data_IF_031290652402
#
_entry.id   IF_031290652402
#
_cell.length_a   1.000
_cell.length_b   1.000
_cell.length_c   1.000
_cell.angle_alpha   90.00
_cell.angle_beta   90.00
_cell.angle_gamma   90.00
#
_symmetry.space_group_name_H-M   'P 1'
#
loop_
_entity.id
_entity.type
_entity.pdbx_description
1 polymer ?
#
# COMPACT_ATOMS: atom_id res chain seq x y z
N UNK A 1 -3.37 -24.65 -42.99
CA UNK A 1 -2.51 -23.15 -42.46
C UNK A 1 -3.84 -22.10 -42.26
N UNK A 2 -3.64 -22.61 -40.37
CA UNK A 2 -4.63 -21.44 -39.75
C UNK A 2 -4.12 -20.54 -38.96
N UNK A 3 -4.74 -19.43 -39.47
CA UNK A 3 -4.15 -17.68 -39.07
C UNK A 3 -4.24 -17.93 -37.55
N UNK A 4 -2.93 -17.40 -37.05
CA UNK A 4 -2.89 -17.42 -35.93
C UNK A 4 -3.03 -15.83 -35.50
N UNK A 5 -4.37 -15.26 -34.49
CA UNK A 5 -4.74 -14.26 -34.14
C UNK A 5 -4.25 -13.40 -33.85
N UNK A 6 -4.12 -11.85 -34.16
CA UNK A 6 -2.99 -11.17 -34.22
C UNK A 6 -3.28 -10.80 -32.31
N UNK A 7 -1.98 -10.31 -31.52
CA UNK A 7 -2.50 -10.53 -30.16
C UNK A 7 -2.42 -9.01 -29.92
N UNK A 8 -2.93 -7.94 -31.26
CA UNK A 8 -3.00 -6.46 -30.81
C UNK A 8 -4.44 -6.23 -30.60
N UNK A 9 -5.50 -7.06 -30.39
CA UNK A 9 -6.81 -6.93 -29.77
C UNK A 9 -6.91 -7.30 -28.86
N UNK A 10 -6.56 -7.78 -27.88
CA UNK A 10 -6.63 -8.41 -26.45
C UNK A 10 -5.71 -7.40 -25.36
N UNK A 11 -5.02 -6.18 -26.00
CA UNK A 11 -4.85 -5.13 -25.33
C UNK A 11 -5.81 -4.20 -25.29
N UNK A 12 -6.42 -3.92 -26.21
CA UNK A 12 -7.57 -2.48 -26.45
C UNK A 12 -9.00 -3.41 -25.85
N UNK A 13 -8.86 -4.48 -25.28
CA UNK A 13 -9.83 -5.05 -24.52
C UNK A 13 -10.17 -4.83 -22.76
N UNK A 14 -9.17 -4.70 -22.19
CA UNK A 14 -8.91 -4.17 -20.99
C UNK A 14 -8.80 -3.05 -20.67
N UNK A 15 -8.25 -2.31 -21.69
CA UNK A 15 -8.23 -0.36 -21.60
C UNK A 15 -10.02 -0.09 -21.27
N UNK A 16 -10.74 -0.82 -21.94
CA UNK A 16 -11.91 -0.38 -22.48
C UNK A 16 -13.06 -0.78 -21.45
N UNK A 17 -12.46 -1.42 -19.93
CA UNK A 17 -13.64 -1.85 -19.03
C UNK A 17 -12.71 -0.74 -17.95
N UNK A 18 -11.83 -0.04 -18.05
CA UNK A 18 -11.42 0.85 -16.93
C UNK A 18 -12.03 2.14 -17.39
N UNK A 19 -12.22 2.76 -16.19
CA UNK A 19 -12.82 4.34 -15.87
C UNK A 19 -12.20 5.28 -16.76
N UNK A 20 -12.69 6.42 -17.35
CA UNK A 20 -12.20 7.30 -17.88
C UNK A 20 -11.06 7.89 -17.16
N UNK A 21 -9.59 8.16 -18.08
CA UNK A 21 -8.60 8.95 -16.88
C UNK A 21 -8.92 9.86 -16.24
N UNK A 22 -8.47 10.46 -14.90
CA UNK A 22 -8.65 11.34 -14.25
C UNK A 22 -8.07 12.32 -14.74
N UNK A 23 -8.47 13.48 -15.26
CA UNK A 23 -7.78 14.72 -15.77
C UNK A 23 -6.90 15.85 -14.99
N UNK A 24 -5.45 15.61 -15.38
CA UNK A 24 -4.78 16.42 -14.83
C UNK A 24 -4.80 17.93 -14.70
N UNK A 25 -5.97 18.34 -15.48
CA UNK A 25 -5.63 19.80 -16.02
C UNK A 25 -5.93 20.72 -15.21
N UNK A 26 -6.50 20.74 -13.74
CA UNK A 26 -7.10 21.26 -12.66
C UNK A 26 -6.26 21.38 -11.57
N UNK A 27 -4.97 20.62 -11.39
CA UNK A 27 -4.82 20.10 -9.57
C UNK A 27 -4.11 21.74 -9.76
N UNK A 28 -4.17 22.23 -8.86
CA UNK A 28 -3.98 23.24 -8.38
C UNK A 28 -2.58 22.95 -7.09
N UNK A 29 -2.89 21.85 -6.35
CA UNK A 29 -2.24 21.40 -5.39
C UNK A 29 -0.88 20.46 -6.05
N UNK A 30 0.53 20.91 -5.13
CA UNK A 30 1.52 19.76 -5.42
C UNK A 30 1.15 18.11 -4.58
N UNK A 31 1.55 17.13 -5.85
CA UNK A 31 1.57 15.74 -5.91
C UNK A 31 2.00 15.37 -4.52
N UNK A 32 1.28 14.89 -4.31
CA UNK A 32 1.33 14.08 -2.65
C UNK A 32 2.44 13.30 -2.95
N UNK A 33 2.75 12.73 -3.96
CA UNK A 33 4.08 11.72 -3.78
C UNK A 33 4.36 11.95 -5.10
N UNK A 34 6.02 11.91 -5.70
CA UNK A 34 6.66 12.27 -6.57
C UNK A 34 8.01 12.07 -6.12
N UNK A 35 8.35 10.28 -7.10
CA UNK A 35 9.34 10.15 -7.35
C UNK A 35 10.12 10.54 -9.20
N UNK A 36 11.58 10.71 -8.62
CA UNK A 36 12.27 11.71 -10.58
C UNK A 36 13.51 10.82 -10.56
N UNK A 37 13.24 10.43 -11.50
CA UNK A 37 14.69 9.13 -11.95
C UNK A 37 15.40 8.75 -10.59
N UNK A 38 14.57 8.14 -9.29
CA UNK A 38 14.99 7.46 -8.45
C UNK A 38 15.58 6.33 -8.96
N UNK A 39 17.03 6.25 -7.85
CA UNK A 39 17.82 4.95 -8.43
C UNK A 39 18.03 4.38 -6.49
N UNK A 40 18.18 3.53 -6.03
CA UNK A 40 18.83 2.68 -4.99
C UNK A 40 19.35 1.97 -4.86
N UNK A 41 20.62 2.40 -4.76
CA UNK A 41 22.12 1.16 -4.33
C UNK A 41 22.39 0.90 -2.62
N UNK A 42 22.21 -0.39 -1.93
CA UNK A 42 22.40 -0.28 -0.69
C UNK A 42 24.67 -0.74 -1.01
N UNK A 43 25.11 -0.57 -0.01
CA UNK A 43 26.22 -0.45 -0.22
C UNK A 43 27.46 0.12 -0.63
N UNK A 44 26.92 1.11 -1.71
CA UNK A 44 27.53 1.81 -2.91
C UNK A 44 29.13 1.42 -3.06
N UNK A 45 30.06 0.69 -4.04
CA UNK A 45 31.59 0.82 -4.03
C UNK A 45 31.78 -0.09 -2.91
N UNK A 46 31.06 -1.31 -2.90
CA UNK A 46 31.48 -2.56 -1.98
C UNK A 46 31.19 -3.57 -2.60
N UNK A 47 32.21 -4.58 -1.93
CA UNK A 47 31.91 -6.17 -3.18
C UNK A 47 30.08 -6.37 -2.87
N UNK A 48 29.81 -6.20 -2.07
CA UNK A 48 27.96 -6.57 -1.72
C UNK A 48 27.14 -5.15 -2.06
N UNK A 49 27.49 -4.71 -3.38
CA UNK A 49 26.70 -3.54 -3.18
C UNK A 49 25.08 -4.58 -4.12
N UNK A 50 24.25 -3.93 -4.80
CA UNK A 50 22.71 -4.34 -4.42
C UNK A 50 22.05 -2.86 -5.21
N UNK A 51 21.73 -3.15 -6.13
CA UNK A 51 20.78 -2.17 -6.65
C UNK A 51 19.51 -2.34 -6.65
N UNK A 52 18.51 -2.00 -5.08
CA UNK A 52 17.64 -2.89 -5.34
C UNK A 52 16.19 -2.21 -6.50
N UNK A 53 16.23 -0.99 -6.79
CA UNK A 53 15.57 -0.16 -7.91
C UNK A 53 16.25 0.99 -8.52
N UNK A 54 15.73 1.07 -9.85
CA UNK A 54 16.38 1.79 -10.87
C UNK A 54 15.85 2.77 -11.65
N UNK A 55 16.15 4.36 -11.86
CA UNK A 55 15.52 5.08 -12.57
C UNK A 55 13.77 4.82 -12.26
N UNK A 56 13.52 5.28 -11.12
CA UNK A 56 12.18 4.77 -11.09
C UNK A 56 11.49 6.12 -11.10
N UNK A 57 10.57 6.67 -11.65
CA UNK A 57 9.75 7.65 -11.86
C UNK A 57 8.36 7.57 -11.60
N UNK A 58 7.14 8.30 -10.75
CA UNK A 58 5.82 8.25 -11.04
C UNK A 58 5.65 9.37 -9.93
N UNK A 59 3.81 10.00 -10.37
CA UNK A 59 3.56 10.86 -9.35
C UNK A 59 2.22 10.47 -9.05
N UNK A 60 1.69 10.27 -7.51
CA UNK A 60 0.09 10.44 -7.44
C UNK A 60 -0.17 11.82 -7.07
N UNK A 61 -1.03 12.19 -7.64
CA UNK A 61 -1.75 13.39 -7.59
C UNK A 61 -2.66 13.74 -6.34
N UNK A 62 -2.42 14.96 -5.70
CA UNK A 62 -3.42 15.29 -4.69
C UNK A 62 -5.04 15.88 -5.34
N UNK A 63 -6.07 14.82 -5.48
CA UNK A 63 -7.28 15.19 -5.30
C UNK A 63 -7.69 15.60 -4.51
N UNK A 64 -8.70 16.81 -4.12
CA UNK A 64 -9.80 17.66 -3.22
C UNK A 64 -10.47 16.65 -2.93
N UNK A 65 -10.55 15.97 -1.68
CA UNK A 65 -11.44 15.38 -0.93
C UNK A 65 -11.75 13.84 -1.61
N UNK A 66 -10.44 13.30 -1.96
CA UNK A 66 -10.35 11.90 -2.41
C UNK A 66 -9.20 11.41 -2.09
N UNK A 67 -8.86 10.39 -1.10
CA UNK A 67 -7.76 9.96 -1.54
C UNK A 67 -7.54 8.35 -2.61
N UNK A 68 -6.15 7.78 -3.16
CA UNK A 68 -6.16 6.97 -3.82
C UNK A 68 -5.67 6.02 -3.08
N UNK A 69 -5.98 4.40 -4.20
CA UNK A 69 -5.49 3.67 -3.49
C UNK A 69 -4.72 3.28 -4.60
N UNK A 70 -3.49 3.19 -4.22
CA UNK A 70 -2.11 2.93 -4.88
C UNK A 70 -1.34 1.29 -4.57
N UNK A 71 -1.81 0.05 -4.88
CA UNK A 71 -1.34 -0.86 -5.23
C UNK A 71 0.14 -1.09 -5.86
N UNK A 72 1.43 -1.96 -5.68
CA UNK A 72 2.33 -2.38 -5.81
C UNK A 72 2.44 -3.56 -6.17
N UNK A 73 2.71 -4.12 -7.08
CA UNK A 73 3.02 -5.74 -7.17
C UNK A 73 4.25 -6.36 -7.97
N UNK A 74 4.68 -7.25 -7.91
CA UNK A 74 6.11 -7.36 -8.71
C UNK A 74 6.79 -8.60 -8.31
N UNK A 75 8.02 -9.44 -8.45
CA UNK A 75 8.90 -10.23 -7.59
C UNK A 75 9.20 -10.00 -6.26
N UNK A 76 9.57 -10.83 -5.46
CA UNK A 76 10.18 -10.86 -4.19
C UNK A 76 11.94 -10.22 -4.59
N UNK A 77 12.08 -8.92 -4.06
CA UNK A 77 12.69 -8.71 -3.77
C UNK A 77 13.78 -7.52 -4.55
N UNK A 78 12.42 -6.84 -5.75
CA UNK A 78 12.46 -6.26 -6.91
C UNK A 78 12.78 -4.30 -6.17
N UNK A 79 12.02 -4.26 -4.73
CA UNK A 79 12.41 -2.91 -4.52
C UNK A 79 10.62 -2.24 -3.54
N UNK A 80 10.31 -3.06 -4.03
CA UNK A 80 8.71 -2.71 -3.69
C UNK A 80 8.89 -2.15 -2.17
N UNK A 81 9.31 -2.54 -1.20
CA UNK A 81 9.76 -2.05 0.34
C UNK A 81 10.30 -0.88 0.38
N UNK A 82 11.19 -1.34 -0.95
CA UNK A 82 12.08 0.53 -0.94
C UNK A 82 11.21 1.34 -0.98
N UNK A 83 10.48 1.49 -1.94
CA UNK A 83 9.69 2.50 -2.55
C UNK A 83 8.53 3.01 -1.07
N UNK A 84 8.51 2.21 -0.71
CA UNK A 84 7.40 2.70 0.80
C UNK A 84 8.59 3.74 1.67
N UNK A 85 9.24 2.55 1.94
CA UNK A 85 10.02 2.86 3.17
C UNK A 85 11.36 4.45 2.50
N UNK A 86 11.13 4.53 1.75
CA UNK A 86 11.93 5.66 0.92
C UNK A 86 10.62 6.40 1.07
N UNK A 87 9.40 6.86 1.20
CA UNK A 87 8.48 7.93 0.92
C UNK A 87 8.07 7.71 2.69
N UNK A 88 8.51 6.82 3.91
CA UNK A 88 8.37 7.36 4.90
C UNK A 88 9.63 7.42 5.29
N UNK A 89 10.74 7.96 4.77
CA UNK A 89 11.84 8.51 4.84
C UNK A 89 12.55 7.95 5.97
N UNK A 90 12.58 6.57 5.80
CA UNK A 90 13.14 5.54 6.85
C UNK A 90 14.55 4.69 6.38
N UNK A 91 15.61 5.18 7.11
CA UNK A 91 17.31 4.32 6.72
C UNK A 91 16.93 3.03 6.98
N UNK A 92 18.23 2.46 6.40
CA UNK A 92 18.73 2.75 5.28
C UNK A 92 18.29 2.56 3.40
N UNK A 93 17.26 2.80 3.83
CA UNK A 93 16.23 2.82 2.14
C UNK A 93 16.40 4.39 1.98
N UNK A 94 15.94 5.15 2.90
CA UNK A 94 16.22 6.38 2.97
C UNK A 94 17.77 7.19 3.03
N UNK A 95 18.58 7.88 2.34
CA UNK A 95 18.21 8.83 1.08
C UNK A 95 18.22 7.92 -0.09
N UNK A 96 17.47 8.35 -1.52
CA UNK A 96 17.84 7.31 -2.57
C UNK A 96 19.34 7.58 -3.32
N UNK A 97 19.75 6.97 -3.67
CA UNK A 97 21.42 6.96 -4.20
C UNK A 97 21.72 7.97 -5.49
N UNK A 98 20.45 8.37 -6.13
CA UNK A 98 20.41 9.20 -7.32
C UNK A 98 18.68 9.65 -7.42
N UNK A 99 18.19 10.94 -7.88
CA UNK A 99 17.12 10.52 -8.12
C UNK A 99 16.34 12.12 -6.97
N UNK A 100 15.24 12.40 -7.19
CA UNK A 100 14.92 12.98 -6.11
C UNK A 100 13.20 12.22 -5.33
N UNK A 101 13.12 12.00 -4.41
CA UNK A 101 11.23 12.02 -3.82
C UNK A 101 10.82 12.93 -3.10
N UNK A 102 9.64 13.59 -3.05
CA UNK A 102 8.93 14.57 -2.49
C UNK A 102 7.59 13.98 -2.17
N UNK A 103 7.15 14.66 -1.23
CA UNK A 103 5.69 14.66 -0.72
C UNK A 103 5.21 15.99 -0.39
N UNK A 104 3.51 16.08 -1.10
CA UNK A 104 3.33 17.61 -1.41
C UNK A 104 4.17 18.55 -1.83
N UNK A 105 5.01 18.33 -2.78
CA UNK A 105 5.99 19.02 -3.23
C UNK A 105 7.45 19.68 -2.21
N UNK A 106 7.31 18.58 -1.11
CA UNK A 106 8.57 19.05 -0.21
C UNK A 106 9.06 17.64 -0.56
N UNK A 107 10.85 17.99 -0.72
CA UNK A 107 12.31 16.97 -0.83
C UNK A 107 11.70 15.79 0.95
N UNK A 108 11.70 14.89 0.48
CA UNK A 108 12.08 13.71 2.33
C UNK A 108 13.12 14.06 2.63
N UNK A 109 13.39 14.16 3.96
CA UNK A 109 14.07 14.61 4.80
C UNK A 109 14.49 13.54 6.03
N UNK A 110 13.20 12.73 5.73
CA UNK A 110 13.73 11.71 7.07
C UNK A 110 12.12 11.23 7.76
N UNK A 111 11.51 10.96 8.52
CA UNK A 111 9.99 10.50 8.64
C UNK A 111 9.48 11.33 9.21
N UNK A 112 8.08 11.67 8.90
CA UNK A 112 7.09 12.67 9.15
C UNK A 112 5.83 11.74 9.97
N UNK A 113 5.52 13.11 10.42
CA UNK A 113 3.74 12.69 11.22
C UNK A 113 2.71 12.75 9.91
N UNK A 114 2.96 12.94 8.77
CA UNK A 114 1.75 12.99 7.94
C UNK A 114 1.93 11.89 7.19
N UNK A 115 2.65 10.65 7.41
CA UNK A 115 2.92 9.19 6.93
C UNK A 115 2.92 8.47 8.15
N UNK A 116 1.71 7.76 8.03
CA UNK A 116 1.65 6.44 8.39
C UNK A 116 2.46 5.14 8.03
N UNK A 117 2.80 4.52 8.81
CA UNK A 117 3.51 3.27 8.44
C UNK A 117 3.08 1.43 9.33
N UNK A 118 2.27 0.77 8.39
CA UNK A 118 2.33 -0.64 8.86
C UNK A 118 2.94 -1.64 8.33
N UNK A 119 3.84 -2.37 9.01
CA UNK A 119 4.72 -2.92 8.77
C UNK A 119 4.13 -4.26 7.99
N UNK A 120 5.25 -5.35 7.16
CA UNK A 120 5.08 -6.68 7.10
C UNK A 120 4.94 -7.22 8.62
N UNK A 121 5.52 -7.31 9.43
CA UNK A 121 6.33 -7.35 10.45
C UNK A 121 5.41 -6.96 11.98
N UNK A 122 4.81 -7.97 12.84
CA UNK A 122 3.30 -6.90 14.02
C UNK A 122 4.93 -6.10 14.60
N UNK A 123 4.45 -4.60 14.92
CA UNK A 123 5.03 -3.70 15.10
C UNK A 123 4.64 -3.29 16.78
N UNK A 124 3.65 -4.25 17.16
CA UNK A 124 3.37 -3.48 18.25
C UNK A 124 3.97 -4.41 19.27
N UNK A 125 3.80 -2.89 20.58
CA UNK A 125 4.83 -3.03 21.93
C UNK A 125 4.59 -3.74 22.56
N UNK A 126 5.55 -4.99 22.58
CA UNK A 126 4.75 -6.05 23.59
C UNK A 126 4.75 -5.71 25.14
N UNK A 127 5.29 -4.90 25.49
CA UNK A 127 4.85 -4.02 26.82
C UNK A 127 3.49 -3.47 26.99
N UNK A 128 2.98 -3.04 26.16
CA UNK A 128 1.93 -2.21 26.09
C UNK A 128 0.41 -2.90 25.89
N UNK A 129 -0.56 -2.66 26.42
CA UNK A 129 -1.77 -3.14 26.16
C UNK A 129 -2.19 -2.82 24.57
N UNK A 130 -3.53 -3.27 24.23
CA UNK A 130 -3.84 -2.92 22.72
C UNK A 130 -4.25 -1.50 23.11
N UNK A 131 -4.88 -0.57 23.98
CA UNK A 131 -5.78 0.26 23.63
C UNK A 131 -4.23 1.40 24.38
N UNK A 132 -3.09 0.99 24.83
CA UNK A 132 -1.93 1.64 24.90
C UNK A 132 -1.35 1.83 23.58
N UNK A 133 -1.20 0.99 22.89
CA UNK A 133 -0.44 0.52 21.52
C UNK A 133 -1.37 1.14 20.42
N UNK A 134 -2.23 1.25 20.61
CA UNK A 134 -3.68 2.31 19.81
C UNK A 134 -3.31 4.18 20.17
N UNK A 135 -3.10 4.37 21.45
CA UNK A 135 -2.96 5.56 21.89
C UNK A 135 -1.65 6.12 21.68
N UNK A 136 -1.12 5.17 21.72
CA UNK A 136 0.82 5.80 21.92
C UNK A 136 1.36 6.80 20.58
N UNK A 137 0.74 6.79 19.63
CA UNK A 137 0.88 8.22 18.44
C UNK A 137 0.49 9.70 19.37
N UNK A 138 -0.90 9.61 19.88
CA UNK A 138 -1.14 10.67 20.51
C UNK A 138 -0.79 11.19 21.91
N UNK A 139 -0.25 9.55 22.35
CA UNK A 139 0.45 10.11 23.83
C UNK A 139 2.30 10.64 23.10
N UNK A 140 2.30 10.41 22.17
CA UNK A 140 3.67 11.12 21.95
C UNK A 140 3.03 12.68 21.14
N UNK A 141 1.99 12.98 20.98
CA UNK A 141 1.97 14.18 20.22
C UNK A 141 1.09 15.32 21.23
N UNK A 142 1.47 14.86 22.87
CA UNK A 142 1.02 15.09 24.14
C UNK A 142 -0.62 14.96 24.59
N UNK A 143 -1.23 14.65 23.89
CA UNK A 143 -2.87 14.38 24.19
C UNK A 143 -2.64 13.91 25.39
N UNK A 144 -3.76 14.46 26.47
CA UNK A 144 -4.39 14.17 27.49
C UNK A 144 -4.38 12.46 27.75
N UNK A 145 -4.80 11.91 28.44
CA UNK A 145 -4.94 10.29 28.39
C UNK A 145 -6.50 10.09 28.56
N UNK A 146 -7.34 11.27 29.20
CA UNK A 146 -8.80 11.13 29.03
C UNK A 146 -9.05 10.76 27.32
N UNK A 147 -8.63 12.18 26.71
CA UNK A 147 -8.99 12.04 25.02
C UNK A 147 -8.77 10.90 24.12
N UNK A 148 -6.91 10.80 24.48
CA UNK A 148 -6.48 9.87 24.03
C UNK A 148 -7.13 8.08 23.90
N UNK A 149 -7.54 7.93 24.81
CA UNK A 149 -8.26 6.89 25.18
C UNK A 149 -9.46 6.47 24.54
N UNK A 150 -10.39 7.67 24.56
CA UNK A 150 -11.28 7.96 24.21
C UNK A 150 -11.48 7.50 22.55
N UNK A 151 -10.32 8.47 21.86
CA UNK A 151 -10.28 8.22 20.58
C UNK A 151 -9.67 6.83 20.27
N UNK A 152 -8.85 6.11 21.05
CA UNK A 152 -8.55 4.99 20.93
C UNK A 152 -9.45 3.46 21.04
N UNK A 153 -10.45 3.82 21.98
CA UNK A 153 -11.64 3.25 22.35
C UNK A 153 -12.71 3.06 20.82
N UNK A 154 -13.17 4.06 20.32
CA UNK A 154 -13.77 4.25 18.97
C UNK A 154 -12.66 3.55 17.67
N UNK A 155 -11.19 3.74 17.76
CA UNK A 155 -10.52 3.21 16.55
C UNK A 155 -9.95 1.69 16.89
N UNK A 156 -10.46 1.16 17.79
CA UNK A 156 -10.02 -0.48 18.40
C UNK A 156 -11.69 -0.92 17.92
N UNK A 157 -13.25 -0.07 18.18
CA UNK A 157 -14.19 -0.72 17.90
C UNK A 157 -14.19 -0.26 16.31
N UNK A 158 -13.53 0.31 15.52
CA UNK A 158 -13.71 0.59 14.25
C UNK A 158 -12.82 -0.33 13.58
N UNK A 159 -11.91 -1.71 14.31
CA UNK A 159 -11.10 -2.62 13.52
C UNK A 159 -11.65 -3.32 13.91
N UNK A 160 -13.20 -3.50 14.85
CA UNK A 160 -13.72 -4.83 15.05
C UNK A 160 -12.96 -5.80 15.88
N UNK A 161 -12.46 -4.97 16.92
CA UNK A 161 -11.72 -5.37 18.48
C UNK A 161 -13.16 -5.17 19.25
N UNK A 162 -13.13 -5.54 20.78
CA UNK A 162 -13.79 -5.80 21.72
C UNK A 162 -12.89 -5.05 22.51
N UNK A 163 -13.49 -3.25 23.12
CA UNK A 163 -13.22 -2.97 24.03
C UNK A 163 -12.80 -3.55 25.68
N UNK A 164 -14.18 -4.34 25.92
CA UNK A 164 -14.72 -5.24 27.01
C UNK A 164 -13.22 -5.92 27.08
N UNK A 165 -13.12 -6.99 26.29
CA UNK A 165 -12.26 -8.23 26.30
C UNK A 165 -11.19 -7.91 25.51
N UNK A 166 -10.71 -7.07 24.79
CA UNK A 166 -9.26 -6.98 23.82
C UNK A 166 -8.72 -5.86 24.32
N UNK A 167 -9.17 -4.60 24.79
CA UNK A 167 -8.30 -3.40 25.59
C UNK A 167 -7.12 -3.71 26.14
N UNK A 168 -7.51 -4.74 27.17
CA UNK A 168 -6.41 -4.89 28.42
C UNK A 168 -4.90 -5.88 27.51
N UNK A 169 -5.42 -6.98 26.32
CA UNK A 169 -4.72 -7.50 26.14
C UNK A 169 -3.47 -6.96 25.51
N UNK A 170 -2.32 -8.58 26.00
CA UNK A 170 -0.55 -7.45 25.28
C UNK A 170 -0.91 -7.94 23.71
N UNK A 171 0.14 -7.72 22.82
CA UNK A 171 -0.03 -8.33 21.73
C UNK A 171 0.33 -9.78 21.22
N UNK A 172 1.23 -10.89 22.40
CA UNK A 172 1.44 -12.03 22.61
C UNK A 172 -0.17 -12.85 23.23
N UNK A 173 -1.24 -11.96 23.30
CA UNK A 173 -2.35 -12.49 23.52
C UNK A 173 -3.44 -12.54 22.51
N UNK A 174 -2.93 -11.83 20.81
CA UNK A 174 -3.93 -11.66 20.28
C UNK A 174 -3.44 -12.92 18.68
N UNK A 175 -4.46 -13.18 18.26
CA UNK A 175 -3.95 -13.56 16.96
C UNK A 175 -3.37 -12.53 16.02
N UNK A 176 -3.13 -13.23 15.16
CA UNK A 176 -2.21 -12.93 14.14
C UNK A 176 -3.22 -11.79 13.17
N UNK A 177 -4.27 -12.05 12.97
CA UNK A 177 -5.18 -10.50 12.64
C UNK A 177 -5.81 -9.80 13.57
N UNK A 178 -5.62 -10.12 14.99
CA UNK A 178 -6.52 -9.36 16.02
C UNK A 178 -4.86 -8.11 16.18
N UNK A 179 -3.94 -8.53 16.05
CA UNK A 179 -2.46 -7.71 15.91
C UNK A 179 -1.79 -7.55 14.68
N UNK A 180 -2.84 -7.01 13.42
CA UNK A 180 -2.77 -6.41 12.21
C UNK A 180 -4.06 -5.47 12.54
N UNK A 181 -5.06 -5.76 13.54
CA UNK A 181 -6.45 -4.78 13.25
C UNK A 181 -5.37 -3.87 14.28
N UNK A 182 -4.65 -3.74 15.47
CA UNK A 182 -4.33 -3.16 16.01
C UNK A 182 -3.02 -2.24 15.44
N UNK A 183 -2.43 -2.88 14.95
CA UNK A 183 -1.37 -2.23 13.66
C UNK A 183 -1.80 -1.19 13.01
N UNK A 184 -3.14 -1.41 12.21
CA UNK A 184 -4.26 -0.45 11.64
C UNK A 184 -4.79 0.76 12.27
N UNK A 185 -5.58 0.36 13.24
CA UNK A 185 -5.64 1.30 14.24
C UNK A 185 -5.18 1.88 15.17
N UNK A 186 -3.60 1.94 15.41
CA UNK A 186 -2.71 2.87 15.84
C UNK A 186 -2.08 3.94 14.49
N UNK A 187 -1.93 3.08 13.25
CA UNK A 187 -1.54 4.10 12.41
C UNK A 187 -3.05 4.85 12.18
N UNK A 188 -3.95 4.72 12.53
CA UNK A 188 -5.46 5.40 11.57
C UNK A 188 -5.94 6.79 13.06
N UNK A 189 -5.00 6.26 14.02
CA UNK A 189 -5.66 7.27 15.05
C UNK A 189 -5.19 8.46 14.98
N UNK A 190 -4.07 8.48 14.51
CA UNK A 190 -3.14 10.04 14.19
C UNK A 190 -3.87 10.85 12.47
N UNK A 191 -4.56 10.37 12.24
CA UNK A 191 -5.41 10.75 10.77
C UNK A 191 -4.25 11.34 9.66
N UNK A 192 -3.41 10.05 9.32
CA UNK A 192 -2.13 10.87 8.70
C UNK A 192 -2.66 10.84 6.99
N UNK A 193 -2.02 11.58 6.38
CA UNK A 193 -2.47 12.11 5.01
C UNK A 193 -2.16 10.79 3.82
N UNK A 194 -0.99 10.07 3.98
CA UNK A 194 -0.83 8.65 3.76
C UNK A 194 -0.11 7.95 4.28
N UNK A 195 -0.56 6.15 3.77
CA UNK A 195 -0.55 5.22 4.36
C UNK A 195 0.43 4.38 3.89
N UNK A 196 1.43 3.91 4.10
CA UNK A 196 2.38 3.07 3.58
C UNK A 196 1.65 1.65 4.69
N UNK A 197 1.63 0.42 3.53
CA UNK A 197 1.32 -0.79 3.94
C UNK A 197 2.28 -1.88 3.38
N UNK A 198 3.15 -2.44 3.81
CA UNK A 198 3.97 -2.89 3.18
C UNK A 198 3.71 -4.72 3.64
N UNK A 199 3.29 -5.34 2.64
CA UNK A 199 2.85 -6.65 2.93
C UNK A 199 2.22 -7.24 4.31
N UNK A 200 0.96 -6.04 4.37
CA UNK A 200 0.06 -6.32 5.84
C UNK A 200 -0.71 -7.22 6.18
N UNK A 201 -1.22 -8.02 4.93
CA UNK A 201 -1.71 -9.49 4.78
C UNK A 201 -1.43 -10.67 4.80
N UNK A 202 0.13 -10.35 4.57
CA UNK A 202 1.06 -11.85 3.83
C UNK A 202 0.86 -13.20 4.74
N UNK A 203 1.01 -12.96 6.79
CA UNK A 203 0.91 -14.09 7.23
C UNK A 203 -0.13 -14.27 7.99
N UNK A 204 -1.60 -13.78 7.24
CA UNK A 204 -2.96 -14.08 7.34
C UNK A 204 -3.43 -15.10 6.90
N UNK A 205 -4.33 -16.29 6.89
CA UNK A 205 -5.26 -17.33 6.68
C UNK A 205 -5.92 -17.15 5.54
N UNK A 206 -6.41 -17.70 4.15
CA UNK A 206 -7.46 -17.02 3.24
C UNK A 206 -8.40 -16.14 4.25
N UNK A 207 -9.24 -16.87 4.57
CA UNK A 207 -10.48 -16.33 5.26
C UNK A 207 -10.12 -14.84 5.98
N UNK A 208 -9.77 -15.06 7.54
CA UNK A 208 -8.96 -13.51 7.88
C UNK A 208 -8.75 -12.55 6.98
N UNK A 209 -8.11 -12.87 5.98
CA UNK A 209 -7.46 -11.87 4.98
C UNK A 209 -8.22 -11.48 3.57
N UNK A 210 -9.21 -12.25 3.63
CA UNK A 210 -10.66 -11.45 2.63
C UNK A 210 -11.72 -10.36 3.84
N UNK A 211 -11.61 -10.94 4.92
CA UNK A 211 -12.01 -9.99 6.09
C UNK A 211 -11.42 -8.88 6.40
N UNK A 212 -10.14 -9.08 6.37
CA UNK A 212 -8.73 -7.49 6.41
C UNK A 212 -9.27 -6.83 5.06
N UNK A 213 -9.62 -7.22 4.14
CA UNK A 213 -9.81 -6.47 2.33
C UNK A 213 -10.63 -5.75 2.88
N UNK A 214 -11.72 -6.19 3.06
CA UNK A 214 -13.33 -5.51 3.56
C UNK A 214 -13.16 -4.39 4.48
N UNK A 215 -12.18 -5.05 5.45
CA UNK A 215 -12.28 -3.55 6.80
C UNK A 215 -11.46 -2.48 6.43
N UNK A 216 -10.23 -3.11 5.77
CA UNK A 216 -9.28 -1.93 4.80
C UNK A 216 -10.10 -0.98 4.32
N UNK A 217 -10.78 -1.37 2.93
CA UNK A 217 -11.45 -0.43 1.92
C UNK A 217 -13.01 0.20 2.91
N UNK A 218 -13.52 -0.23 3.84
CA UNK A 218 -14.71 0.55 4.55
C UNK A 218 -13.45 1.57 5.42
N UNK A 219 -12.74 1.39 6.07
CA UNK A 219 -12.03 2.27 6.79
C UNK A 219 -11.06 3.45 5.94
N UNK A 220 -10.67 3.17 4.77
CA UNK A 220 -10.00 3.99 3.68
C UNK A 220 -11.34 4.66 3.29
N UNK A 221 -12.56 4.46 3.15
CA UNK A 221 -13.58 5.13 2.45
C UNK A 221 -13.77 6.33 3.64
N UNK A 222 -13.64 6.14 5.08
CA UNK A 222 -14.18 7.20 6.04
C UNK A 222 -12.89 8.09 5.76
N UNK A 223 -11.58 7.85 5.65
CA UNK A 223 -10.25 8.86 6.06
C UNK A 223 -9.61 9.53 4.98
N UNK A 224 -10.11 9.06 3.64
CA UNK A 224 -10.02 9.98 2.89
C UNK A 224 -8.43 10.08 2.30
N UNK A 225 -7.90 9.38 2.94
CA UNK A 225 -5.59 9.15 2.86
C UNK A 225 -5.44 8.61 1.38
N UNK A 226 -4.32 8.96 0.81
CA UNK A 226 -3.94 8.22 -0.08
C UNK A 226 -2.94 7.09 0.68
N UNK A 227 -3.33 5.63 -0.08
CA UNK A 227 -2.72 4.71 0.55
C UNK A 227 -1.99 3.98 -0.67
N UNK A 228 -0.27 3.76 -0.05
CA UNK A 228 0.51 2.70 -0.67
C UNK A 228 0.72 1.46 -0.17
N UNK A 229 0.25 0.34 -0.95
CA UNK A 229 0.26 -0.90 -0.71
C UNK A 229 0.75 -1.87 -1.06
N UNK A 230 1.67 -2.24 -1.07
CA UNK A 230 2.87 -3.24 -1.40
C UNK A 230 2.29 -5.12 -1.17
N UNK A 231 1.68 -5.54 -1.75
CA UNK A 231 1.45 -6.88 -2.24
C UNK A 231 2.04 -7.42 -3.08
N UNK A 232 2.64 -9.15 -2.93
CA UNK A 232 2.88 -10.34 -3.97
C UNK A 232 1.56 -10.97 -4.25
N UNK A 233 0.30 -10.38 -4.16
CA UNK A 233 -0.84 -11.53 -4.49
C UNK A 233 -1.79 -10.38 -4.89
N UNK A 234 -1.61 -10.47 -6.65
CA UNK A 234 -2.53 -9.90 -7.67
C UNK A 234 -4.08 -9.71 -7.50
N UNK A 235 -5.07 -10.76 -6.70
CA UNK A 235 -5.72 -10.48 -6.18
C UNK A 235 -6.11 -9.26 -4.92
N UNK A 236 -5.12 -9.21 -4.36
CA UNK A 236 -5.47 -7.80 -3.56
C UNK A 236 -5.21 -6.66 -4.17
N UNK A 237 -4.31 -6.70 -5.23
CA UNK A 237 -3.61 -5.58 -5.93
C UNK A 237 -5.09 -5.14 -6.64
N UNK A 238 -5.74 -5.96 -7.34
CA UNK A 238 -6.98 -5.85 -8.27
C UNK A 238 -8.23 -5.78 -7.10
N UNK A 239 -8.62 -6.36 -6.07
CA UNK A 239 -9.49 -5.70 -5.16
C UNK A 239 -9.33 -4.55 -4.43
N UNK A 240 -8.13 -3.97 -4.33
CA UNK A 240 -8.13 -3.09 -3.37
C UNK A 240 -7.53 -1.36 -3.90
N UNK A 241 -6.90 -1.72 -5.08
CA UNK A 241 -6.14 -0.73 -5.89
C UNK A 241 -7.20 0.24 -6.73
N UNK A 242 -7.33 1.67 -6.75
CA UNK A 242 -7.30 2.23 -7.58
C UNK A 242 -6.46 2.20 -8.85
N UNK A 243 -5.30 2.24 -8.78
CA UNK A 243 -3.71 2.09 -9.42
C UNK A 243 -3.17 1.15 -8.71
N UNK A 244 -1.99 0.23 -9.66
CA UNK A 244 -1.48 -0.96 -9.84
C UNK A 244 -0.31 -0.22 -10.51
N UNK A 245 1.06 -0.43 -10.18
CA UNK A 245 2.30 -0.03 -10.20
C UNK A 245 2.61 -1.70 -10.59
N UNK A 246 3.29 -2.34 -11.78
CA UNK A 246 3.79 -3.47 -12.30
C UNK A 246 5.52 -3.34 -12.24
N UNK A 247 5.91 -3.86 -11.22
CA UNK A 247 7.65 -3.57 -11.00
C UNK A 247 8.17 -5.08 -11.48
N UNK A 248 9.18 -4.55 -12.30
CA UNK A 248 10.03 -5.57 -12.61
C UNK A 248 10.98 -6.31 -11.55
N UNK A 249 11.37 -7.59 -12.21
CA UNK A 249 12.87 -8.04 -11.18
C UNK A 249 13.47 -6.85 -10.93
N UNK A 250 14.71 -7.39 -9.89
CA UNK A 250 16.12 -6.38 -9.55
C UNK A 250 16.98 -6.35 -10.61
N UNK A 251 17.26 -5.15 -11.10
CA UNK A 251 16.76 -4.08 -10.06
C UNK A 251 15.30 -3.30 -10.80
N UNK A 252 14.37 -3.16 -9.75
CA UNK A 252 13.04 -2.92 -10.15
C UNK A 252 12.86 -1.32 -10.54
N UNK A 253 12.42 -1.32 -12.16
CA UNK A 253 11.79 -0.18 -12.53
C UNK A 253 10.28 -0.08 -12.62
N UNK A 254 9.27 0.59 -12.72
CA UNK A 254 7.96 0.57 -13.31
C UNK A 254 7.80 -0.19 -14.54
N UNK A 255 7.50 -1.07 -15.05
CA UNK A 255 7.05 -1.70 -16.12
C UNK A 255 5.99 -0.74 -16.82
N UNK A 256 4.64 -1.03 -15.78
CA UNK A 256 3.28 -0.78 -16.52
C UNK A 256 3.06 -0.18 -15.14
N UNK A 257 1.66 1.01 -15.32
CA UNK A 257 0.66 1.52 -14.49
C UNK A 257 -0.48 1.11 -15.01
N UNK A 258 -1.32 0.41 -14.05
CA UNK A 258 -2.62 0.04 -14.48
C UNK A 258 -3.65 0.80 -13.71
N UNK A 259 -4.55 1.14 -14.34
CA UNK A 259 -6.08 1.39 -13.31
C UNK A 259 -6.81 0.38 -13.15
N UNK A 260 -7.46 0.23 -11.73
CA UNK A 260 -8.15 -1.00 -11.13
C UNK A 260 -9.65 -0.31 -11.03
N UNK A 261 -10.81 -0.85 -10.72
CA UNK A 261 -12.51 -0.63 -10.94
C UNK A 261 -12.05 -0.87 -8.92
N UNK A 262 -12.95 0.31 -8.68
CA UNK A 262 -12.95 0.40 -6.98
C UNK A 262 -13.80 -0.94 -6.63
N UNK A 263 -13.55 -1.56 -5.80
CA UNK A 263 -14.58 -2.65 -5.18
C UNK A 263 -15.98 -2.15 -4.97
N UNK A 264 -16.67 -2.35 -5.74
CA UNK A 264 -18.37 -2.14 -5.45
C UNK A 264 -19.40 -3.07 -4.22
N UNK A 265 -18.48 -4.94 -3.61
CA UNK A 265 -18.93 -5.13 -3.13
C UNK A 265 -18.29 -6.06 -2.18
N UNK A 266 -18.13 -7.13 -1.25
CA UNK A 266 -17.28 -7.95 -0.46
C UNK A 266 -16.28 -8.68 -1.41
N UNK A 267 -15.34 -9.13 -0.58
CA UNK A 267 -14.08 -9.55 -1.32
C UNK A 267 -14.67 -10.89 -1.82
N UNK A 268 -14.91 -11.53 -0.61
CA UNK A 268 -15.57 -12.99 -0.96
C UNK A 268 -16.56 -13.31 -2.19
N UNK A 269 -17.46 -11.84 -2.27
CA UNK A 269 -18.09 -12.10 -3.52
C UNK A 269 -17.33 -11.90 -4.89
N UNK A 270 -16.76 -10.72 -5.03
CA UNK A 270 -15.93 -10.20 -6.06
C UNK A 270 -15.19 -10.97 -6.61
N UNK A 271 -14.37 -11.25 -5.82
CA UNK A 271 -12.97 -12.42 -6.17
C UNK A 271 -13.13 -14.02 -6.67
N UNK A 272 -14.91 -14.24 -6.64
CA UNK A 272 -15.82 -15.59 -7.36
C UNK A 272 -16.09 -15.05 -8.77
N UNK A 273 -16.55 -13.99 -9.27
CA UNK A 273 -16.82 -13.53 -10.25
C UNK A 273 -15.95 -13.90 -11.41
N UNK A 274 -16.57 -14.20 -12.66
CA UNK A 274 -15.60 -14.36 -13.22
C UNK A 274 -14.70 -13.22 -14.41
N UNK A 275 -15.32 -11.90 -14.05
CA UNK A 275 -14.75 -11.30 -14.49
C UNK A 275 -13.49 -10.42 -13.82
N UNK A 276 -13.72 -10.60 -12.04
CA UNK A 276 -12.75 -10.32 -11.33
C UNK A 276 -11.30 -11.63 -11.88
N UNK A 277 -11.50 -12.80 -11.55
CA UNK A 277 -10.76 -13.82 -12.17
C UNK A 277 -9.86 -13.61 -13.84
N UNK A 278 -10.68 -12.86 -14.45
CA UNK A 278 -10.31 -12.44 -16.04
C UNK A 278 -9.05 -11.37 -15.65
N UNK A 279 -9.88 -10.54 -15.03
CA UNK A 279 -8.81 -9.42 -14.79
C UNK A 279 -7.30 -10.18 -14.19
N UNK A 280 -7.54 -10.24 -13.08
CA UNK A 280 -6.48 -11.02 -12.53
C UNK A 280 -5.56 -11.88 -13.46
N UNK A 281 -6.37 -12.91 -14.17
CA UNK A 281 -5.26 -14.08 -14.86
C UNK A 281 -4.76 -12.74 -16.02
N UNK A 282 -5.42 -12.02 -16.36
CA UNK A 282 -4.78 -11.20 -17.70
C UNK A 282 -3.52 -10.42 -16.95
N UNK A 283 -3.75 -9.86 -15.53
CA UNK A 283 -2.69 -8.99 -14.88
C UNK A 283 -1.47 -10.05 -14.63
N UNK A 284 -1.75 -11.04 -14.46
CA UNK A 284 -0.64 -12.19 -14.01
C UNK A 284 -0.17 -12.38 -15.58
N UNK A 285 -0.40 -13.11 -16.02
CA UNK A 285 -0.01 -12.72 -17.85
C UNK A 285 0.99 -12.03 -18.41
N UNK A 286 0.56 -10.91 -18.13
CA UNK A 286 1.02 -9.15 -18.54
C UNK A 286 2.50 -9.35 -17.75
N UNK A 287 2.25 -9.75 -16.26
CA UNK A 287 3.50 -9.87 -15.59
C UNK A 287 4.91 -10.58 -15.98
N UNK A 288 4.52 -12.01 -16.38
CA UNK A 288 4.96 -13.13 -16.43
C UNK A 288 5.55 -12.74 -18.27
N UNK A 289 4.95 -12.22 -19.19
CA UNK A 289 5.42 -11.74 -20.63
C UNK A 289 6.63 -10.54 -20.44
N UNK A 290 5.72 -9.55 -19.75
CA UNK A 290 7.25 -8.48 -18.85
C UNK A 290 8.15 -8.89 -18.60
N UNK A 291 8.44 -9.45 -17.62
CA UNK A 291 9.40 -10.38 -16.87
C UNK A 291 10.52 -11.13 -17.71
N UNK A 292 9.41 -11.93 -18.92
CA UNK A 292 10.19 -12.59 -20.21
C UNK A 292 10.80 -11.70 -21.05
N UNK A 293 10.77 -10.48 -21.00
CA UNK A 293 11.19 -9.36 -22.16
C UNK A 293 10.52 -9.61 -23.69
N UNK A 294 9.43 -10.21 -23.11
CA UNK A 294 8.62 -10.52 -25.06
C UNK A 294 7.31 -9.70 -25.38
N UNK A 295 7.36 -7.97 -25.33
CA UNK A 295 6.73 -7.32 -25.60
C UNK A 295 7.66 -6.52 -26.72
#
# INVERSE_FOLDING_TARGET
>A
MAEEPTVQHDIEGVAKTLSSPRSPENLKQPAVVEFRDVTKTFNPGAKNAFTAMKDVSFVVEDYPGEGEFVTIVGPSGCGKSTVLRMIAGLEPHFPPTSGTVTVKGKLVEGPGADRGMVFQSYTSFDNRTVLDNVAFGLECRGVPKEKRYEAAHHWIERVGLSIDNDQCKYPHELSGGMRQRVAIARTLILAPRIILMDEPFGALDPTTRLHMQDLLVNLWRDVQATVFFVTHSISEAVYLGDRCFVFSSSPGTILKELEVPRPDRPAAQMQRESSFQQTVYELQNLIERLEEGKD
#
